data_IF_172512081324
#
_entry.id   IF_172512081324
#
_cell.length_a   1.000
_cell.length_b   1.000
_cell.length_c   1.000
_cell.angle_alpha   90.00
_cell.angle_beta   90.00
_cell.angle_gamma   90.00
#
_symmetry.space_group_name_H-M   'P 1'
#
loop_
_entity.id
_entity.type
_entity.pdbx_description
1 polymer ?
#
# COMPACT_ATOMS: atom_id res chain seq x y z
N UNK A 1 -18.31 -4.08 -11.24
CA UNK A 1 -18.57 -3.64 -12.31
C UNK A 1 -19.05 -4.77 -14.03
N UNK A 2 -18.39 -5.05 -13.88
CA UNK A 2 -17.93 -6.06 -15.17
C UNK A 2 -19.62 -7.05 -14.85
N UNK A 3 -19.69 -7.83 -14.10
CA UNK A 3 -21.02 -8.58 -13.69
C UNK A 3 -21.65 -7.66 -13.29
N UNK A 4 -22.22 -6.71 -12.56
CA UNK A 4 -23.33 -5.79 -12.58
C UNK A 4 -23.68 -5.80 -14.29
N UNK A 5 -22.71 -4.87 -14.63
CA UNK A 5 -23.27 -5.08 -16.50
C UNK A 5 -23.89 -6.18 -16.97
N UNK A 6 -23.31 -7.53 -16.48
CA UNK A 6 -23.73 -8.76 -16.96
C UNK A 6 -25.17 -8.96 -16.60
N UNK A 7 -25.37 -9.07 -15.21
CA UNK A 7 -26.84 -8.89 -14.66
C UNK A 7 -27.83 -7.92 -15.21
N UNK A 8 -27.62 -6.43 -15.22
CA UNK A 8 -27.99 -5.27 -16.21
C UNK A 8 -28.12 -6.05 -17.75
N UNK A 9 -27.38 -6.16 -18.25
CA UNK A 9 -27.62 -7.12 -20.07
C UNK A 9 -28.47 -8.25 -19.55
N UNK A 10 -28.14 -9.14 -19.00
CA UNK A 10 -29.27 -10.48 -19.08
C UNK A 10 -30.83 -9.94 -19.09
N UNK A 11 -30.95 -9.09 -18.11
CA UNK A 11 -32.24 -8.38 -17.76
C UNK A 11 -32.85 -7.49 -18.95
N UNK A 12 -32.26 -6.42 -19.44
CA UNK A 12 -31.77 -6.28 -20.77
C UNK A 12 -32.25 -7.09 -21.79
N UNK A 13 -31.58 -8.10 -21.90
CA UNK A 13 -31.76 -9.14 -23.03
C UNK A 13 -33.41 -10.04 -22.85
N UNK A 14 -33.35 -10.54 -21.45
CA UNK A 14 -34.92 -11.38 -21.22
C UNK A 14 -36.24 -9.73 -21.52
N UNK A 15 -35.87 -8.56 -20.82
CA UNK A 15 -36.85 -8.08 -21.07
C UNK A 15 -37.18 -7.32 -22.76
N UNK A 16 -36.01 -7.56 -23.46
CA UNK A 16 -36.08 -7.22 -24.69
C UNK A 16 -35.92 -5.69 -25.11
N UNK A 17 -35.18 -4.89 -24.54
CA UNK A 17 -35.35 -3.66 -24.04
C UNK A 17 -34.18 -3.13 -25.23
N UNK A 18 -34.86 -2.15 -26.06
CA UNK A 18 -34.39 -1.82 -27.04
C UNK A 18 -33.95 -0.48 -27.55
N UNK A 19 -34.22 0.48 -26.38
CA UNK A 19 -33.50 1.47 -26.14
C UNK A 19 -32.96 2.01 -24.88
N UNK A 20 -32.43 2.89 -25.37
CA UNK A 20 -31.77 3.77 -23.51
C UNK A 20 -32.28 4.57 -22.69
N UNK A 21 -33.94 5.41 -23.23
CA UNK A 21 -34.79 5.33 -22.19
C UNK A 21 -35.72 4.31 -21.73
N UNK A 22 -35.90 3.09 -22.10
CA UNK A 22 -36.33 2.24 -21.61
C UNK A 22 -35.40 1.46 -20.51
N UNK A 23 -33.66 1.13 -21.18
CA UNK A 23 -33.10 0.80 -20.01
C UNK A 23 -32.99 1.97 -18.60
N UNK A 24 -33.35 3.35 -18.87
CA UNK A 24 -33.54 4.42 -17.99
C UNK A 24 -34.49 3.89 -16.93
N UNK A 25 -35.56 3.87 -17.26
CA UNK A 25 -36.77 3.25 -16.65
C UNK A 25 -36.43 2.02 -15.97
N UNK A 26 -36.25 1.05 -16.79
CA UNK A 26 -36.18 -0.49 -15.37
C UNK A 26 -34.80 -0.32 -14.47
N UNK A 27 -33.84 0.35 -14.78
CA UNK A 27 -33.00 0.98 -13.89
C UNK A 27 -33.66 1.76 -12.60
N UNK A 28 -34.25 2.23 -13.13
CA UNK A 28 -35.19 2.90 -12.10
C UNK A 28 -36.14 2.62 -11.34
N UNK A 29 -36.76 1.75 -12.24
CA UNK A 29 -37.45 0.73 -10.82
C UNK A 29 -36.43 -0.45 -10.52
N UNK A 30 -35.76 -0.19 -10.85
CA UNK A 30 -35.04 -1.64 -9.89
C UNK A 30 -34.17 -1.10 -8.91
N UNK A 31 -33.84 0.06 -9.45
CA UNK A 31 -33.02 1.11 -7.93
C UNK A 31 -34.11 1.04 -7.26
N UNK A 32 -35.24 1.64 -7.69
CA UNK A 32 -36.54 2.11 -6.24
C UNK A 32 -36.25 1.31 -4.94
N UNK A 33 -36.19 -0.02 -5.38
CA UNK A 33 -36.59 -0.99 -4.57
C UNK A 33 -35.33 -1.49 -3.38
N UNK A 34 -34.67 -0.37 -3.40
CA UNK A 34 -33.14 -0.47 -2.56
C UNK A 34 -33.16 0.97 -1.97
N UNK A 35 -33.56 0.18 -0.59
CA UNK A 35 -33.96 1.54 0.72
C UNK A 35 -32.54 1.95 0.82
N UNK A 36 -32.72 3.14 1.03
CA UNK A 36 -31.32 4.38 1.16
C UNK A 36 -30.46 3.99 0.09
N UNK A 37 -30.36 3.56 -1.08
CA UNK A 37 -29.19 3.47 -2.16
C UNK A 37 -28.53 4.55 -1.98
N UNK A 38 -28.73 5.94 -2.09
CA UNK A 38 -28.30 7.22 -2.16
C UNK A 38 -27.05 7.21 -1.30
N UNK A 39 -27.26 6.74 -0.03
CA UNK A 39 -26.90 7.15 0.87
C UNK A 39 -26.01 5.83 0.86
N UNK A 40 -26.07 4.30 1.01
CA UNK A 40 -25.75 3.76 0.60
C UNK A 40 -23.92 3.39 -0.28
N UNK A 41 -24.36 4.56 -1.28
CA UNK A 41 -23.52 4.72 -2.40
C UNK A 41 -22.54 5.43 -2.16
N UNK A 42 -23.16 7.26 -1.29
CA UNK A 42 -22.01 7.86 -0.59
C UNK A 42 -21.00 7.29 0.29
N UNK A 43 -21.30 6.73 1.08
CA UNK A 43 -20.89 5.37 2.24
C UNK A 43 -19.82 4.92 1.37
N UNK A 44 -20.09 3.79 0.48
CA UNK A 44 -19.34 2.96 -0.40
C UNK A 44 -17.90 4.37 -1.61
N UNK A 45 -18.64 5.10 -1.54
CA UNK A 45 -17.83 6.07 -2.33
C UNK A 45 -16.58 6.74 -1.27
N UNK A 46 -17.58 6.89 -0.36
CA UNK A 46 -16.29 7.45 0.33
C UNK A 46 -15.49 6.52 1.51
N UNK A 47 -15.58 5.43 1.52
CA UNK A 47 -15.02 4.34 2.23
C UNK A 47 -13.80 3.89 1.08
N UNK A 48 -13.94 3.64 -0.20
CA UNK A 48 -13.25 3.68 -0.99
C UNK A 48 -12.43 4.98 -1.12
N UNK A 49 -12.51 5.75 -1.58
CA UNK A 49 -11.67 7.12 -1.17
C UNK A 49 -10.56 6.92 -0.09
N UNK A 50 -11.07 7.11 1.00
CA UNK A 50 -10.44 6.49 2.51
C UNK A 50 -9.37 5.69 2.51
N UNK A 51 -9.66 4.23 1.66
CA UNK A 51 -8.83 3.12 1.47
C UNK A 51 -7.77 3.69 0.11
N UNK A 52 -7.88 4.19 -0.85
CA UNK A 52 -6.67 4.58 -1.37
C UNK A 52 -6.17 6.20 -1.12
N UNK A 53 -6.64 6.52 -0.55
CA UNK A 53 -5.54 7.60 0.33
C UNK A 53 -5.03 6.98 1.08
N UNK A 54 -5.45 6.22 2.27
CA UNK A 54 -4.32 5.70 3.05
C UNK A 54 -3.51 4.52 2.39
N UNK A 55 -3.79 3.87 1.36
CA UNK A 55 -3.30 3.36 0.27
C UNK A 55 -1.22 4.28 0.03
N UNK A 56 -1.88 5.21 -0.42
CA UNK A 56 -1.21 6.34 -1.13
C UNK A 56 0.14 6.55 0.07
N UNK A 57 -0.55 6.67 1.41
CA UNK A 57 0.43 7.71 2.32
C UNK A 57 1.64 6.30 2.86
N UNK A 58 0.89 4.68 2.89
CA UNK A 58 1.50 4.13 3.04
C UNK A 58 2.82 3.57 2.17
N UNK A 59 2.51 3.64 0.54
CA UNK A 59 2.65 3.55 -0.41
C UNK A 59 4.31 4.90 -0.41
N UNK A 60 3.85 6.10 -0.02
CA UNK A 60 5.01 6.87 0.20
C UNK A 60 5.86 6.73 1.14
N UNK A 61 5.73 5.79 2.36
CA UNK A 61 6.44 5.79 3.46
C UNK A 61 7.65 4.26 3.21
N UNK A 62 6.42 3.59 2.31
CA UNK A 62 7.43 2.41 1.73
C UNK A 62 8.68 3.09 0.89
N UNK A 63 8.61 3.96 -0.15
CA UNK A 63 9.38 4.38 -1.10
C UNK A 63 10.69 5.16 -0.17
N UNK A 64 9.87 5.92 0.75
CA UNK A 64 11.09 6.66 1.52
C UNK A 64 12.32 5.79 2.40
N UNK A 65 11.54 4.90 3.07
CA UNK A 65 11.98 3.79 3.53
C UNK A 65 13.17 3.13 2.90
N UNK A 66 12.77 2.96 1.26
CA UNK A 66 13.70 1.80 0.53
C UNK A 66 14.54 2.54 0.20
N UNK A 67 14.69 4.04 -0.41
CA UNK A 67 15.34 4.80 -0.74
C UNK A 67 16.41 5.49 0.51
N UNK A 68 15.84 5.48 1.82
CA UNK A 68 17.26 5.91 3.18
C UNK A 68 17.13 4.80 3.78
N UNK A 69 17.18 3.16 3.41
CA UNK A 69 17.32 2.13 3.66
C UNK A 69 18.43 1.81 2.78
N UNK A 70 18.16 1.36 1.64
CA UNK A 70 19.18 0.68 0.42
C UNK A 70 20.01 1.73 -0.51
N UNK A 71 19.25 2.88 -0.76
CA UNK A 71 19.93 3.61 -1.84
C UNK A 71 21.66 3.74 -1.87
N UNK A 72 21.91 3.81 -0.42
CA UNK A 72 23.23 5.14 -0.20
C UNK A 72 23.65 4.34 0.94
N UNK A 73 24.19 3.43 1.06
CA UNK A 73 25.05 2.50 2.37
C UNK A 73 26.39 3.44 1.94
N UNK A 74 27.23 4.24 3.25
CA UNK A 74 28.52 4.36 3.44
C UNK A 74 29.11 3.11 3.83
N UNK A 75 29.92 2.42 3.06
CA UNK A 75 31.26 1.73 3.48
C UNK A 75 32.11 2.12 3.60
N UNK A 76 32.60 2.06 4.66
CA UNK A 76 33.95 2.57 4.92
C UNK A 76 35.00 1.73 4.79
N UNK A 77 35.66 2.31 3.77
CA UNK A 77 37.17 1.63 3.26
C UNK A 77 38.55 1.43 4.46
N UNK A 78 38.44 0.53 5.45
CA UNK A 78 39.37 0.84 6.48
C UNK A 78 40.82 0.99 5.82
N UNK A 79 40.98 0.26 4.61
CA UNK A 79 42.32 0.10 4.49
C UNK A 79 42.70 1.81 3.89
N UNK A 80 41.82 2.45 3.24
CA UNK A 80 41.94 3.59 2.28
C UNK A 80 41.74 4.44 3.02
N UNK A 81 41.33 4.51 3.97
CA UNK A 81 40.29 5.65 5.15
C UNK A 81 39.19 6.61 4.05
N UNK A 82 38.78 5.88 3.36
CA UNK A 82 38.03 6.38 2.43
C UNK A 82 36.70 5.98 2.38
N UNK A 83 35.50 6.64 1.78
CA UNK A 83 34.46 6.41 2.02
C UNK A 83 33.65 6.27 0.14
N UNK A 84 33.26 4.78 0.09
CA UNK A 84 32.69 4.49 -1.07
C UNK A 84 31.22 5.03 -0.71
N UNK A 85 30.17 5.45 -1.26
CA UNK A 85 29.15 5.53 -1.89
C UNK A 85 29.09 4.13 -2.00
N UNK A 86 28.35 3.21 -1.64
CA UNK A 86 28.08 2.15 -2.50
C UNK A 86 26.62 2.67 -3.05
N UNK A 87 26.40 2.74 -4.18
CA UNK A 87 24.86 2.99 -5.05
C UNK A 87 24.37 1.42 -4.84
N UNK A 88 23.81 1.00 -3.93
CA UNK A 88 23.28 -0.38 -3.49
C UNK A 88 22.28 -0.46 -4.42
N UNK A 89 21.06 0.55 -4.34
CA UNK A 89 19.11 0.18 -4.61
C UNK A 89 19.23 0.80 -5.53
N UNK A 90 18.44 0.97 -6.48
CA UNK A 90 17.31 1.09 -7.45
C UNK A 90 16.62 2.78 -7.11
N UNK A 91 17.39 3.68 -7.94
CA UNK A 91 16.97 5.01 -8.02
C UNK A 91 15.56 5.31 -8.02
N UNK A 92 14.94 6.39 -6.91
CA UNK A 92 14.15 7.34 -7.21
C UNK A 92 13.06 6.71 -7.94
N UNK A 93 13.44 6.99 -9.54
CA UNK A 93 12.47 6.61 -10.50
C UNK A 93 12.37 5.32 -10.95
N UNK A 94 13.46 4.56 -10.61
CA UNK A 94 13.21 2.72 -10.83
C UNK A 94 11.76 2.44 -9.50
N UNK A 95 11.71 3.07 -8.47
CA UNK A 95 11.48 2.63 -7.35
C UNK A 95 9.71 2.63 -7.56
N UNK A 96 9.18 4.13 -7.99
CA UNK A 96 8.28 4.46 -8.62
C UNK A 96 7.37 3.83 -9.69
N UNK A 97 8.30 3.17 -9.99
CA UNK A 97 7.28 2.11 -11.40
C UNK A 97 7.27 0.70 -10.41
N UNK A 98 7.67 0.18 -9.80
CA UNK A 98 7.29 -0.84 -8.55
C UNK A 98 6.12 -1.01 -8.25
N UNK A 99 5.21 -2.10 -8.40
CA UNK A 99 4.28 -2.42 -8.07
C UNK A 99 3.79 -2.69 -6.37
N UNK A 100 2.38 -1.73 -5.88
CA UNK A 100 2.51 -2.27 -4.45
C UNK A 100 3.14 -3.62 -3.91
N UNK A 101 2.73 -4.69 -4.43
CA UNK A 101 3.20 -5.64 -3.97
C UNK A 101 4.15 -6.20 -4.12
N UNK A 102 5.57 -5.94 -5.00
CA UNK A 102 6.84 -5.94 -5.05
C UNK A 102 7.83 -4.82 -3.66
N UNK A 103 6.75 -4.13 -3.67
CA UNK A 103 7.16 -3.19 -2.06
C UNK A 103 7.09 -3.78 -1.46
N UNK A 104 6.08 -4.18 -0.82
CA UNK A 104 5.42 -4.91 0.37
C UNK A 104 6.14 -6.40 0.24
N UNK A 105 6.79 -7.34 -0.92
CA UNK A 105 7.81 -8.14 -0.74
C UNK A 105 9.17 -7.72 -0.33
N UNK A 106 9.55 -6.79 -0.87
CA UNK A 106 10.70 -6.29 -0.12
C UNK A 106 11.05 -6.13 1.49
N UNK A 107 9.79 -5.22 1.87
CA UNK A 107 9.47 -5.06 3.29
C UNK A 107 9.98 -6.17 3.83
N UNK A 108 9.04 -7.28 3.76
CA UNK A 108 8.98 -8.13 4.53
C UNK A 108 10.55 -9.38 4.26
N UNK A 109 11.21 -8.93 3.36
CA UNK A 109 12.55 -10.05 2.94
C UNK A 109 13.67 -8.78 4.34
N UNK A 110 13.26 -7.59 4.17
CA UNK A 110 13.73 -6.48 5.18
C UNK A 110 13.76 -6.70 6.66
N UNK A 111 12.48 -6.95 6.86
CA UNK A 111 12.11 -7.06 8.38
C UNK A 111 12.21 -8.42 8.99
N UNK A 112 12.61 -9.42 8.42
CA UNK A 112 12.94 -11.30 8.07
C UNK A 112 14.16 -11.03 8.48
N UNK A 113 15.11 -10.09 7.88
CA UNK A 113 16.66 -10.24 7.51
C UNK A 113 16.60 -9.45 9.05
N UNK A 114 16.35 -8.47 9.77
CA UNK A 114 16.31 -7.51 9.95
C UNK A 114 16.30 -8.34 11.87
N UNK A 115 15.31 -9.25 11.87
CA UNK A 115 14.93 -10.38 13.26
C UNK A 115 16.03 -11.19 12.95
N UNK A 116 15.68 -11.80 12.11
CA UNK A 116 17.40 -13.38 11.86
C UNK A 116 17.99 -13.01 12.27
N UNK A 117 18.88 -11.50 12.24
CA UNK A 117 20.57 -11.07 13.03
C UNK A 117 19.94 -10.58 14.30
N UNK A 118 18.70 -10.16 14.25
CA UNK A 118 18.86 -9.69 15.54
C UNK A 118 18.39 -10.83 16.92
N UNK A 119 17.89 -12.57 16.31
CA UNK A 119 17.73 -13.56 16.98
C UNK A 119 16.39 -12.64 17.90
N UNK A 120 15.95 -12.29 17.54
CA UNK A 120 14.35 -11.79 18.28
C UNK A 120 13.29 -12.95 18.11
N UNK A 121 12.64 -13.67 18.67
CA UNK A 121 11.51 -14.15 18.45
C UNK A 121 10.41 -12.90 18.07
N UNK A 122 9.58 -13.66 16.79
CA UNK A 122 8.67 -12.92 16.14
C UNK A 122 7.80 -13.84 16.70
N UNK A 123 7.03 -12.62 17.52
CA UNK A 123 5.67 -12.71 18.44
C UNK A 123 4.68 -12.52 17.56
N UNK A 124 3.36 -12.91 17.80
CA UNK A 124 2.78 -13.06 16.55
C UNK A 124 1.10 -11.99 17.25
N UNK A 125 0.11 -11.37 16.84
CA UNK A 125 0.34 -11.12 15.06
C UNK A 125 1.95 -10.21 14.88
N UNK A 126 2.62 -10.54 14.11
CA UNK A 126 3.32 -9.76 13.29
C UNK A 126 3.53 -8.59 12.17
N UNK A 127 4.31 -7.84 12.32
CA UNK A 127 4.10 -6.80 11.22
C UNK A 127 4.22 -7.22 9.70
N UNK A 128 4.73 -8.80 9.58
CA UNK A 128 4.31 -9.39 8.12
C UNK A 128 2.95 -9.98 7.95
N UNK A 129 2.37 -10.45 9.09
CA UNK A 129 1.01 -10.72 9.06
C UNK A 129 0.01 -9.22 8.52
N UNK A 130 0.10 -8.35 9.35
CA UNK A 130 -0.68 -7.02 9.36
C UNK A 130 -0.43 -6.45 7.89
N UNK A 131 0.92 -6.28 7.20
CA UNK A 131 1.07 -5.92 5.64
C UNK A 131 0.46 -7.23 4.95
N UNK A 132 0.13 -8.70 5.14
CA UNK A 132 -0.78 -9.43 4.48
C UNK A 132 -2.12 -8.70 4.32
N UNK A 133 -3.13 -8.46 6.02
CA UNK A 133 -4.09 -8.43 5.93
C UNK A 133 -4.44 -6.78 5.38
N UNK A 134 -3.21 -5.98 5.39
CA UNK A 134 -3.47 -4.99 4.61
C UNK A 134 -3.84 -4.76 3.18
N UNK A 135 -2.83 -5.65 2.37
CA UNK A 135 -2.52 -5.74 1.06
C UNK A 135 -3.79 -6.51 1.30
N UNK A 136 -4.67 -7.63 1.72
CA UNK A 136 -5.73 -8.15 1.07
C UNK A 136 -7.03 -7.63 1.64
N UNK A 137 -7.31 -6.86 2.47
CA UNK A 137 -8.55 -5.67 2.49
C UNK A 137 -8.35 -4.29 1.36
N UNK A 138 -6.78 -4.31 1.22
CA UNK A 138 -7.08 -3.12 -0.08
C UNK A 138 -7.53 -4.36 -1.44
N UNK A 139 -7.01 -5.13 -1.36
CA UNK A 139 -7.68 -6.02 -2.75
C UNK A 139 -8.81 -6.10 -2.77
N UNK A 140 -9.66 -6.46 -1.81
CA UNK A 140 -11.38 -6.66 -1.11
C UNK A 140 -12.13 -5.04 -2.24
N UNK A 141 -11.41 -4.03 -1.23
CA UNK A 141 -11.83 -2.68 -2.54
C UNK A 141 -11.53 -2.11 -3.41
N UNK A 142 -10.65 -3.12 -3.98
CA UNK A 142 -10.21 -2.51 -5.55
C UNK A 142 -11.00 -3.51 -6.17
N UNK A 143 -11.54 -4.82 -5.94
CA UNK A 143 -11.38 -5.66 -6.84
C UNK A 143 -13.02 -6.01 -6.90
N UNK A 144 -13.75 -5.76 -5.44
CA UNK A 144 -14.87 -7.03 -5.38
C UNK A 144 -15.97 -5.72 -4.79
N UNK A 145 -17.27 -6.22 -5.94
CA UNK A 145 -18.08 -5.01 -5.86
C UNK A 145 -19.23 -5.09 -4.86
N UNK A 146 -20.01 -4.11 -4.68
CA UNK A 146 -20.87 -4.02 -3.58
C UNK A 146 -22.26 -4.95 -3.61
N UNK A 147 -22.81 -5.68 -2.58
CA UNK A 147 -24.04 -5.82 -2.38
C UNK A 147 -24.85 -5.29 -2.47
N UNK A 148 -25.78 -4.22 -3.54
CA UNK A 148 -26.79 -3.37 -3.34
C UNK A 148 -27.72 -3.74 -2.72
N UNK A 149 -28.38 -4.81 -2.53
CA UNK A 149 -29.80 -5.87 -2.11
C UNK A 149 -29.30 -6.23 -1.09
N UNK A 150 -28.26 -6.21 -0.13
CA UNK A 150 -27.81 -6.77 1.19
C UNK A 150 -28.59 -5.61 1.93
N UNK A 151 -29.12 -6.39 2.94
CA UNK A 151 -29.64 -5.51 4.25
C UNK A 151 -28.14 -4.42 4.58
N UNK A 152 -27.28 -5.19 5.20
CA UNK A 152 -26.23 -3.96 5.41
C UNK A 152 -25.38 -3.61 4.79
N UNK A 153 -24.69 -3.15 4.61
CA UNK A 153 -23.37 -2.53 3.39
C UNK A 153 -22.54 -3.50 3.90
N UNK A 154 -22.82 -4.39 2.30
CA UNK A 154 -21.69 -5.47 2.36
C UNK A 154 -21.22 -5.43 0.78
N UNK A 155 -19.86 -6.49 1.05
CA UNK A 155 -18.89 -6.81 -0.48
C UNK A 155 -20.22 -7.82 -0.73
N UNK A 156 -20.25 -8.18 -2.15
CA UNK A 156 -20.81 -9.47 -3.02
C UNK A 156 -19.51 -10.51 -2.08
N UNK A 157 -20.47 -11.80 -2.12
CA UNK A 157 -19.99 -13.17 -1.35
C UNK A 157 -20.15 -14.21 -2.36
N UNK A 158 -20.59 -13.83 -3.70
CA UNK A 158 -20.40 -14.82 -4.83
C UNK A 158 -19.38 -15.70 -5.21
N UNK A 159 -19.03 -16.96 -5.47
CA UNK A 159 -18.14 -18.00 -5.01
C UNK A 159 -17.25 -17.41 -5.91
N UNK A 160 -16.99 -16.27 -6.71
CA UNK A 160 -16.12 -16.05 -7.66
C UNK A 160 -15.09 -14.86 -6.52
N UNK A 161 -15.79 -14.30 -5.58
CA UNK A 161 -14.79 -13.29 -4.32
C UNK A 161 -14.65 -13.88 -3.50
N UNK A 162 -15.09 -15.07 -2.95
CA UNK A 162 -15.16 -15.83 -1.78
C UNK A 162 -13.26 -16.21 -1.43
N UNK A 163 -12.72 -15.82 -2.19
CA UNK A 163 -11.10 -15.94 -2.15
C UNK A 163 -10.82 -15.03 -1.35
N UNK A 164 -11.15 -13.42 -1.38
CA UNK A 164 -10.51 -12.71 -0.99
C UNK A 164 -10.98 -12.63 0.83
N UNK A 165 -12.13 -13.11 1.05
CA UNK A 165 -12.24 -13.24 2.49
C UNK A 165 -11.99 -14.38 3.29
N UNK A 166 -10.53 -14.86 2.60
CA UNK A 166 -10.26 -16.30 2.75
C UNK A 166 -9.68 -15.90 4.39
N UNK A 167 -8.81 -14.63 4.49
CA UNK A 167 -7.89 -14.45 5.91
C UNK A 167 -8.96 -14.15 7.31
N UNK A 168 -10.30 -13.16 6.55
CA UNK A 168 -11.46 -12.72 7.64
C UNK A 168 -12.65 -12.01 6.78
N UNK A 169 -13.54 -13.64 7.15
CA UNK A 169 -15.00 -12.89 6.71
C UNK A 169 -15.70 -11.95 7.12
N UNK A 170 -15.39 -11.55 8.21
CA UNK A 170 -15.76 -10.34 8.46
C UNK A 170 -15.47 -8.68 7.72
N UNK A 171 -14.89 -9.18 6.87
CA UNK A 171 -14.20 -7.99 6.17
C UNK A 171 -15.18 -7.91 4.87
N UNK A 172 -16.58 -8.71 4.76
CA UNK A 172 -17.34 -8.53 4.44
C UNK A 172 -18.23 -7.28 4.58
N UNK A 173 -18.55 -7.32 5.49
CA UNK A 173 -19.26 -5.95 6.09
C UNK A 173 -17.53 -4.48 6.00
N UNK A 174 -18.53 -3.54 4.66
CA UNK A 174 -17.82 -2.34 4.33
C UNK A 174 -17.18 -1.54 5.76
N UNK A 175 -18.04 -1.36 7.13
CA UNK A 175 -18.00 -0.93 7.59
C UNK A 175 -16.62 -1.94 8.67
N UNK A 176 -16.77 -2.26 8.86
CA UNK A 176 -15.40 -3.16 9.48
C UNK A 176 -14.32 -3.27 8.79
N UNK A 177 -14.49 -3.41 7.72
CA UNK A 177 -13.14 -3.79 6.82
C UNK A 177 -12.12 -2.22 6.31
N UNK A 178 -13.05 -0.92 7.03
CA UNK A 178 -12.84 0.13 6.93
C UNK A 178 -11.53 0.71 7.49
N UNK A 179 -12.64 0.48 9.13
CA UNK A 179 -12.26 0.14 10.34
C UNK A 179 -11.08 -0.38 10.73
N UNK A 180 -10.81 -1.80 10.52
CA UNK A 180 -9.87 -2.69 10.21
C UNK A 180 -8.52 -1.96 9.39
N UNK A 181 -9.30 -1.62 8.14
CA UNK A 181 -7.79 -0.96 7.38
C UNK A 181 -7.12 0.14 7.57
N UNK A 182 -8.07 1.28 8.73
CA UNK A 182 -7.75 2.51 8.95
C UNK A 182 -6.87 1.85 10.46
N UNK A 183 -6.72 0.87 10.99
CA UNK A 183 -6.05 0.68 12.69
C UNK A 183 -4.66 0.03 11.87
N UNK A 184 -4.36 -0.83 10.49
CA UNK A 184 -3.74 -1.62 10.21
C UNK A 184 -2.56 -0.74 9.45
N UNK A 185 -3.29 0.95 8.96
CA UNK A 185 -2.14 1.32 8.00
C UNK A 185 -1.94 2.29 9.16
N UNK A 186 -2.74 3.08 10.44
CA UNK A 186 -1.69 3.68 11.25
C UNK A 186 -0.68 2.98 12.27
N UNK A 187 -0.81 1.38 11.94
CA UNK A 187 0.40 0.78 12.81
C UNK A 187 1.40 0.43 11.96
N UNK A 188 1.27 0.10 10.63
CA UNK A 188 2.43 0.01 9.84
C UNK A 188 3.09 1.10 9.50
N UNK A 189 2.58 2.76 9.65
CA UNK A 189 3.15 3.89 8.91
C UNK A 189 3.83 4.42 10.49
N UNK A 190 3.45 4.12 11.82
CA UNK A 190 4.01 4.50 12.84
C UNK A 190 5.22 3.54 13.16
N UNK A 191 5.25 2.49 12.62
CA UNK A 191 6.93 1.30 12.37
C UNK A 191 7.26 1.83 11.71
N UNK A 192 7.26 2.26 10.47
CA UNK A 192 7.74 2.46 9.12
C UNK A 192 8.32 3.56 9.67
N UNK A 193 7.82 4.67 10.25
CA UNK A 193 8.35 6.26 10.90
C UNK A 193 9.03 6.73 11.87
N UNK A 194 9.28 5.19 12.08
CA UNK A 194 10.01 5.29 13.95
C UNK A 194 11.70 4.65 13.23
N UNK A 195 11.02 3.69 12.13
CA UNK A 195 12.49 3.27 11.80
C UNK A 195 13.12 3.72 10.81
N UNK A 196 12.28 4.00 10.13
CA UNK A 196 13.10 5.73 9.02
C UNK A 196 13.92 6.37 10.18
N UNK A 197 13.42 6.98 11.04
CA UNK A 197 13.48 7.89 12.12
C UNK A 197 15.06 7.28 12.52
N UNK A 198 15.31 5.96 13.20
CA UNK A 198 16.31 5.57 13.49
C UNK A 198 17.85 5.40 12.72
N UNK A 199 17.02 4.97 11.64
CA UNK A 199 18.12 4.99 10.16
C UNK A 199 18.32 6.22 10.28
N UNK A 200 17.65 7.18 9.69
CA UNK A 200 18.51 8.82 9.53
C UNK A 200 19.32 9.27 10.67
N UNK A 201 18.58 8.96 11.80
CA UNK A 201 19.21 9.38 13.36
C UNK A 201 21.49 8.62 13.71
N UNK A 202 20.57 7.38 13.13
CA UNK A 202 22.25 6.31 13.11
C UNK A 202 23.05 6.88 12.16
N UNK A 203 22.68 7.53 10.82
CA UNK A 203 23.81 7.53 9.77
C UNK A 203 24.20 9.50 10.21
N UNK A 204 23.26 10.05 10.77
CA UNK A 204 23.84 11.37 11.19
C UNK A 204 25.09 11.39 12.40
N UNK A 205 24.47 10.24 13.24
CA UNK A 205 25.32 10.44 14.47
C UNK A 205 27.14 9.26 14.32
N UNK A 206 26.76 8.67 13.11
CA UNK A 206 28.23 7.70 12.46
C UNK A 206 29.20 9.11 11.58
N UNK A 207 28.11 10.15 10.72
CA UNK A 207 29.05 10.86 9.96
C UNK A 207 29.23 12.08 10.91
N UNK A 208 28.66 12.63 12.40
CA UNK A 208 29.20 13.44 13.12
C UNK A 208 30.51 12.99 13.76
N UNK A 209 30.46 11.50 14.11
CA UNK A 209 31.80 11.09 15.02
C UNK A 209 32.76 10.61 14.50
N UNK A 210 32.27 10.43 12.71
CA UNK A 210 33.51 10.22 12.29
C UNK A 210 33.92 10.91 11.11
N UNK A 211 33.57 12.21 10.89
CA UNK A 211 33.52 13.18 10.43
C UNK A 211 33.51 14.47 10.35
N UNK A 212 33.48 14.70 12.05
CA UNK A 212 32.57 15.97 12.24
C UNK A 212 31.68 17.07 11.69
N UNK A 213 30.59 16.19 10.39
CA UNK A 213 29.67 17.13 9.78
C UNK A 213 28.98 16.42 9.54
N UNK A 214 27.27 17.36 9.13
CA UNK A 214 26.33 16.51 8.86
C UNK A 214 26.53 15.98 7.43
N UNK A 215 25.34 14.76 7.58
CA UNK A 215 25.41 13.79 6.81
C UNK A 215 24.68 14.03 5.24
N UNK A 216 23.78 15.54 5.13
CA UNK A 216 23.71 16.31 3.90
C UNK A 216 24.80 16.51 3.45
N UNK A 217 25.67 17.49 4.04
CA UNK A 217 27.08 18.01 3.66
C UNK A 217 27.91 16.87 3.26
N UNK A 218 28.19 15.65 3.56
CA UNK A 218 28.52 14.59 3.17
C UNK A 218 28.26 14.36 1.80
N UNK A 219 26.99 14.06 1.52
CA UNK A 219 26.44 13.44 -0.07
C UNK A 219 26.99 14.94 -0.88
N UNK A 220 27.09 15.69 -0.47
CA UNK A 220 26.79 16.90 -1.25
C UNK A 220 28.35 16.93 -1.71
N UNK A 221 29.38 16.88 -0.83
CA UNK A 221 30.59 16.22 -1.43
C UNK A 221 31.18 15.74 -2.03
N UNK A 222 30.57 14.32 -1.98
CA UNK A 222 30.75 13.21 -2.61
C UNK A 222 30.11 13.28 -4.20
N UNK A 223 28.93 14.19 -4.30
CA UNK A 223 28.42 14.39 -6.06
C UNK A 223 28.90 15.03 -6.45
N UNK A 224 29.58 15.88 -5.88
CA UNK A 224 30.51 16.81 -6.51
C UNK A 224 31.89 16.70 -7.15
N UNK A 225 32.27 15.99 -6.42
CA UNK A 225 33.53 15.01 -6.51
C UNK A 225 33.49 13.49 -7.93
N UNK A 226 32.25 13.08 -7.93
CA UNK A 226 31.54 12.69 -8.74
C UNK A 226 31.02 13.15 -10.47
N UNK A 227 30.92 14.03 -10.13
CA UNK A 227 30.55 15.42 -11.23
C UNK A 227 32.14 15.60 -12.17
N UNK A 228 32.73 16.09 -11.11
CA UNK A 228 34.32 16.33 -11.95
C UNK A 228 34.69 15.58 -12.29
N UNK A 229 34.79 13.95 -11.73
CA UNK A 229 35.25 12.87 -12.54
C UNK A 229 34.62 12.61 -13.70
N UNK A 230 33.68 12.78 -13.98
CA UNK A 230 32.73 12.54 -15.21
C UNK A 230 32.84 13.50 -16.05
N UNK A 231 33.52 14.69 -16.21
CA UNK A 231 33.60 15.82 -16.75
C UNK A 231 35.74 15.55 -17.59
N UNK A 232 35.99 14.46 -17.23
CA UNK A 232 37.85 14.31 -17.50
C UNK A 232 37.76 13.00 -18.25
#
# INVERSE_FOLDING_TARGET
>A
MVEDIKEFDMLIKEKKISDVDEMLEESKKLTANIKDLREKHEKVVIARGNVIEASIKVEVAFDQLITKTGGEDLVINPDKKEFHLITGAIKEDKIKKLSFDYKIKKLKEIVEKSLKDSNIPIEKPSLLDDLDRFRAIRNIFAHVPVSWFAKDLEFDDNPHYKHFFKIDGSWRNISFAVKEFMTLQKEILDLITVYIKSVVLKRELFSNILLGKPYEEILEEAKSKEKEKSEL
#
